data_IF_870341810523
#
_entry.id   IF_870341810523
#
_cell.length_a   1.000
_cell.length_b   1.000
_cell.length_c   1.000
_cell.angle_alpha   90.00
_cell.angle_beta   90.00
_cell.angle_gamma   90.00
#
_symmetry.space_group_name_H-M   'P 1'
#
loop_
_entity.id
_entity.type
_entity.pdbx_description
1 polymer ?
#
# COMPACT_ATOMS: atom_id res chain seq x y z
N UNK A 1 35.68 -50.31 1.42
CA UNK A 1 34.34 -49.55 0.63
C UNK A 1 33.62 -48.60 2.02
N UNK A 2 33.94 -47.05 1.85
CA UNK A 2 33.22 -46.24 2.51
C UNK A 2 32.05 -45.62 2.33
N UNK A 3 30.70 -46.15 2.15
CA UNK A 3 29.77 -45.40 1.93
C UNK A 3 29.31 -43.78 2.77
N UNK A 4 29.24 -42.96 1.67
CA UNK A 4 28.93 -41.65 2.08
C UNK A 4 27.61 -41.03 2.56
N UNK A 5 27.65 -41.51 3.69
CA UNK A 5 25.64 -40.86 4.17
C UNK A 5 25.72 -39.70 3.97
N UNK A 6 24.80 -39.30 2.83
CA UNK A 6 24.44 -37.42 1.86
C UNK A 6 23.56 -37.91 3.03
N UNK A 7 23.89 -37.01 4.27
CA UNK A 7 23.09 -36.18 5.09
C UNK A 7 22.45 -35.44 4.13
N UNK A 8 21.07 -35.34 4.15
CA UNK A 8 19.90 -34.68 3.70
C UNK A 8 20.28 -33.65 2.96
N UNK A 9 19.51 -33.38 1.34
CA UNK A 9 18.91 -32.44 0.49
C UNK A 9 18.71 -30.93 1.05
N UNK A 10 19.83 -29.73 0.71
CA UNK A 10 19.67 -28.80 1.21
C UNK A 10 18.51 -28.05 0.67
N UNK A 11 17.67 -27.29 1.64
CA UNK A 11 16.28 -27.10 1.47
C UNK A 11 16.69 -26.07 0.32
N UNK A 12 16.05 -26.05 -0.04
CA UNK A 12 15.82 -24.77 -1.33
C UNK A 12 15.64 -23.59 -1.31
N UNK A 13 16.59 -22.40 -1.48
CA UNK A 13 16.46 -20.87 -0.74
C UNK A 13 15.12 -20.52 -0.50
N UNK A 14 14.65 -20.06 0.51
CA UNK A 14 13.38 -19.71 0.97
C UNK A 14 13.46 -18.27 0.79
N UNK A 15 12.58 -17.86 0.07
CA UNK A 15 11.82 -16.22 0.14
C UNK A 15 11.40 -15.86 1.05
N UNK A 16 11.34 -14.44 1.14
CA UNK A 16 11.11 -13.58 2.53
C UNK A 16 12.70 -12.90 2.62
N UNK A 17 12.27 -11.56 3.34
CA UNK A 17 13.10 -10.55 4.09
C UNK A 17 14.17 -11.40 5.17
N UNK A 18 14.90 -10.53 5.49
CA UNK A 18 16.35 -11.95 6.03
C UNK A 18 15.91 -11.96 7.41
N UNK A 19 15.33 -10.55 7.83
CA UNK A 19 14.17 -10.74 9.00
C UNK A 19 13.67 -11.74 9.49
N UNK A 20 12.56 -12.25 8.84
CA UNK A 20 11.26 -13.12 8.50
C UNK A 20 12.30 -14.53 8.47
N UNK A 21 13.20 -14.51 7.80
CA UNK A 21 14.33 -15.69 7.89
C UNK A 21 15.05 -16.02 9.12
N UNK A 22 15.53 -14.81 10.22
CA UNK A 22 15.70 -14.63 11.58
C UNK A 22 14.96 -15.47 12.34
N UNK A 23 13.62 -14.85 12.50
CA UNK A 23 12.79 -15.25 12.78
C UNK A 23 12.21 -17.11 12.82
N UNK A 24 12.21 -17.10 11.37
CA UNK A 24 11.90 -18.83 11.41
C UNK A 24 12.67 -19.43 11.58
N UNK A 25 14.10 -19.24 11.56
CA UNK A 25 14.94 -20.22 12.32
C UNK A 25 14.75 -20.14 13.62
N UNK A 26 14.88 -19.37 14.55
CA UNK A 26 14.71 -19.27 15.82
C UNK A 26 13.42 -19.42 16.17
N UNK A 27 12.26 -20.22 16.01
CA UNK A 27 10.93 -20.93 16.32
C UNK A 27 11.23 -22.48 15.80
N UNK A 28 12.11 -22.55 14.78
CA UNK A 28 12.28 -24.07 14.23
C UNK A 28 13.28 -24.24 15.47
N UNK A 29 14.17 -23.59 15.93
CA UNK A 29 15.58 -24.22 16.95
C UNK A 29 14.65 -24.60 18.30
N UNK A 30 13.74 -23.76 18.43
CA UNK A 30 12.78 -23.58 19.95
C UNK A 30 11.81 -24.96 19.77
N UNK A 31 11.07 -24.99 18.42
CA UNK A 31 10.24 -26.59 18.12
C UNK A 31 11.45 -27.58 18.11
N UNK A 32 12.26 -27.64 17.69
CA UNK A 32 13.00 -28.72 17.49
C UNK A 32 14.09 -29.26 19.20
N UNK A 33 13.49 -28.17 19.87
CA UNK A 33 14.49 -28.22 20.67
C UNK A 33 15.61 -28.00 21.27
N UNK A 34 16.23 -27.40 19.98
CA UNK A 34 17.75 -26.82 20.17
C UNK A 34 18.24 -25.86 21.27
N UNK A 35 17.07 -24.90 21.51
CA UNK A 35 17.38 -24.25 22.05
C UNK A 35 15.74 -23.75 22.59
N UNK A 36 15.88 -23.16 24.13
CA UNK A 36 14.62 -22.70 24.92
C UNK A 36 14.12 -22.03 24.23
N UNK A 37 12.31 -21.53 24.43
CA UNK A 37 11.99 -20.61 24.36
C UNK A 37 12.52 -18.89 24.78
N UNK A 38 12.81 -19.40 25.91
CA UNK A 38 13.62 -18.05 26.63
C UNK A 38 14.44 -18.12 25.86
N UNK A 39 15.26 -18.34 25.62
CA UNK A 39 17.03 -18.36 24.92
C UNK A 39 16.59 -17.93 23.54
N UNK A 40 15.66 -18.06 22.91
CA UNK A 40 15.13 -17.75 21.46
C UNK A 40 14.79 -16.37 21.58
N UNK A 41 13.73 -16.58 22.45
CA UNK A 41 13.13 -15.00 22.43
C UNK A 41 14.44 -13.54 22.85
N UNK A 42 15.48 -14.03 23.67
CA UNK A 42 16.67 -12.91 24.03
C UNK A 42 17.40 -13.15 22.63
N UNK A 43 17.78 -14.25 22.22
CA UNK A 43 18.65 -13.98 20.95
C UNK A 43 17.88 -13.28 19.59
N UNK A 44 16.28 -12.92 19.58
CA UNK A 44 15.56 -12.13 18.85
C UNK A 44 15.24 -10.66 19.60
N UNK A 45 15.95 -10.42 21.05
CA UNK A 45 16.04 -9.10 21.27
C UNK A 45 14.26 -9.11 21.50
N UNK A 46 13.46 -10.45 21.83
CA UNK A 46 12.05 -9.15 21.83
C UNK A 46 12.12 -10.49 22.92
N UNK A 47 10.45 -9.86 23.77
CA UNK A 47 9.90 -10.71 24.86
C UNK A 47 9.14 -12.22 24.47
N UNK A 48 9.34 -12.98 25.76
CA UNK A 48 8.54 -13.84 25.65
C UNK A 48 7.72 -14.18 25.01
N UNK A 49 6.49 -13.63 25.44
CA UNK A 49 5.53 -13.09 24.86
C UNK A 49 5.42 -12.75 23.42
N UNK A 50 6.30 -12.32 23.24
CA UNK A 50 6.05 -11.80 21.34
C UNK A 50 6.56 -12.79 20.80
N UNK A 51 7.30 -13.93 21.35
CA UNK A 51 8.18 -14.82 20.90
C UNK A 51 6.80 -16.20 20.44
N UNK A 52 6.43 -16.43 21.46
CA UNK A 52 4.69 -17.07 21.59
C UNK A 52 3.84 -16.72 20.28
N UNK A 53 3.74 -15.26 20.26
CA UNK A 53 2.97 -14.82 19.42
C UNK A 53 3.19 -14.93 17.82
N UNK A 54 4.42 -14.65 17.84
CA UNK A 54 5.12 -15.17 16.44
C UNK A 54 5.67 -16.59 15.90
N UNK A 55 5.35 -17.60 17.17
CA UNK A 55 4.83 -18.96 16.84
C UNK A 55 4.17 -19.36 16.24
N UNK A 56 2.72 -18.64 17.02
CA UNK A 56 1.63 -18.97 16.84
C UNK A 56 1.30 -18.19 15.48
N UNK A 57 1.43 -17.38 15.18
CA UNK A 57 1.72 -16.92 13.89
C UNK A 57 1.96 -17.77 12.29
N UNK A 58 3.21 -18.14 12.98
CA UNK A 58 4.05 -18.96 11.79
C UNK A 58 3.72 -20.03 11.85
N UNK A 59 2.63 -20.67 12.84
CA UNK A 59 2.10 -22.18 12.52
C UNK A 59 0.55 -22.23 12.33
N UNK A 60 0.35 -21.01 12.16
CA UNK A 60 -1.29 -21.03 11.80
C UNK A 60 -0.77 -20.10 10.38
N UNK A 61 0.58 -19.69 9.72
CA UNK A 61 0.99 -19.87 7.86
C UNK A 61 1.43 -21.52 7.63
N UNK A 62 1.91 -22.07 8.47
CA UNK A 62 2.21 -23.40 8.07
C UNK A 62 1.09 -24.06 7.62
N UNK A 63 -0.12 -24.54 8.42
CA UNK A 63 -1.39 -24.91 8.50
C UNK A 63 -1.92 -24.34 7.25
N UNK A 64 -1.87 -22.69 7.35
CA UNK A 64 -3.06 -22.20 5.56
C UNK A 64 -2.07 -22.86 4.50
N UNK A 65 -1.09 -23.11 4.51
CA UNK A 65 -0.11 -23.44 3.43
C UNK A 65 -0.16 -24.67 3.07
N UNK A 66 -0.42 -25.99 3.96
CA UNK A 66 -0.79 -27.16 3.78
C UNK A 66 -2.43 -27.10 3.14
N UNK A 67 -3.04 -26.31 3.40
CA UNK A 67 -4.58 -26.48 2.71
C UNK A 67 -4.91 -27.15 1.46
N UNK A 68 -5.49 -27.84 1.29
CA UNK A 68 -5.61 -28.38 -0.34
C UNK A 68 -6.20 -27.27 -1.33
N UNK A 69 -5.16 -26.47 -2.14
CA UNK A 69 -5.32 -25.48 -3.17
C UNK A 69 -6.29 -26.11 -4.22
N UNK A 70 -7.40 -25.40 -4.48
CA UNK A 70 -8.08 -25.53 -5.41
C UNK A 70 -7.17 -26.04 -6.89
N UNK A 71 -7.82 -27.04 -7.21
CA UNK A 71 -7.18 -27.31 -8.56
C UNK A 71 -7.81 -26.32 -9.97
N UNK A 72 -6.45 -26.42 -10.59
CA UNK A 72 -6.70 -25.00 -12.15
C UNK A 72 -6.61 -23.56 -11.60
N UNK A 73 -7.12 -23.07 -13.20
CA UNK A 73 -6.61 -21.72 -12.97
C UNK A 73 -8.14 -20.99 -12.37
N UNK A 74 -7.86 -20.14 -10.95
CA UNK A 74 -8.68 -19.17 -10.65
C UNK A 74 -8.02 -18.03 -10.67
N UNK A 75 -9.54 -16.62 -10.33
CA UNK A 75 -8.95 -15.16 -10.77
C UNK A 75 -8.28 -15.26 -9.03
N UNK A 76 -7.00 -14.83 -9.23
CA UNK A 76 -6.61 -14.58 -8.56
C UNK A 76 -7.29 -12.99 -7.50
N UNK A 77 -7.45 -13.00 -6.18
CA UNK A 77 -8.11 -11.72 -5.35
C UNK A 77 -7.42 -9.78 -6.46
N UNK A 78 -6.11 -10.47 -6.84
CA UNK A 78 -5.19 -9.05 -7.39
C UNK A 78 -5.89 -9.14 -8.84
N UNK A 79 -6.10 -10.29 -10.04
CA UNK A 79 -6.83 -10.55 -11.01
C UNK A 79 -8.22 -9.87 -11.12
N UNK A 80 -8.67 -10.01 -9.98
CA UNK A 80 -10.01 -9.50 -9.86
C UNK A 80 -10.31 -8.06 -9.53
N UNK A 81 -9.47 -7.78 -8.87
CA UNK A 81 -8.99 -6.50 -8.40
C UNK A 81 -8.47 -5.66 -9.70
N UNK A 82 -8.01 -5.76 -10.59
CA UNK A 82 -7.41 -5.10 -11.97
C UNK A 82 -8.60 -5.26 -12.82
N UNK A 83 -9.49 -6.08 -12.74
CA UNK A 83 -10.46 -6.23 -13.38
C UNK A 83 -12.06 -5.38 -13.36
N UNK A 84 -11.81 -4.95 -12.35
CA UNK A 84 -13.45 -4.12 -11.63
C UNK A 84 -13.13 -2.73 -11.45
N UNK A 85 -11.18 -2.69 -11.27
CA UNK A 85 -10.80 -1.28 -11.56
C UNK A 85 -10.43 -0.58 -13.09
N UNK A 86 -10.53 -1.58 -14.31
CA UNK A 86 -11.06 -1.31 -15.51
C UNK A 86 -12.57 -0.99 -15.36
N UNK A 87 -13.26 -2.11 -14.84
CA UNK A 87 -14.88 -1.91 -15.52
C UNK A 87 -15.19 -0.38 -14.79
N UNK A 88 -14.55 0.02 -13.32
CA UNK A 88 -14.99 1.46 -12.61
C UNK A 88 -14.37 2.25 -13.80
N UNK A 89 -13.16 2.37 -14.44
CA UNK A 89 -13.16 3.05 -15.52
C UNK A 89 -13.52 3.43 -16.55
N UNK A 90 -14.19 2.14 -17.11
CA UNK A 90 -14.80 2.09 -18.20
C UNK A 90 -16.94 2.97 -18.12
N UNK A 91 -17.26 2.90 -16.72
CA UNK A 91 -18.07 2.99 -16.24
C UNK A 91 -18.15 4.63 -15.83
N UNK A 92 -17.23 5.08 -15.15
CA UNK A 92 -17.21 6.23 -15.21
C UNK A 92 -16.80 6.98 -16.21
N UNK A 93 -16.11 6.86 -17.53
CA UNK A 93 -15.96 7.19 -18.64
C UNK A 93 -17.40 7.36 -19.58
N UNK A 94 -18.56 6.40 -19.85
CA UNK A 94 -19.22 6.14 -20.12
C UNK A 94 -20.79 6.69 -19.40
N UNK A 95 -20.24 6.96 -18.03
CA UNK A 95 -21.38 8.19 -17.18
C UNK A 95 -21.17 9.68 -17.14
N UNK A 96 -20.23 9.97 -17.51
CA UNK A 96 -19.38 11.28 -18.50
C UNK A 96 -20.08 11.41 -19.49
N UNK A 97 -19.94 10.66 -20.03
CA UNK A 97 -20.53 10.64 -21.63
C UNK A 97 -22.46 10.82 -21.26
N UNK A 98 -22.71 10.20 -21.09
CA UNK A 98 -23.69 10.28 -20.96
C UNK A 98 -24.60 11.12 -20.05
N UNK A 99 -24.05 11.87 -18.72
CA UNK A 99 -24.23 13.18 -18.65
C UNK A 99 -24.31 14.37 -18.90
N UNK A 100 -22.97 14.49 -20.09
CA UNK A 100 -22.77 15.74 -21.14
C UNK A 100 -23.66 15.82 -22.32
N UNK A 101 -24.43 14.18 -22.26
CA UNK A 101 -25.17 14.27 -23.56
C UNK A 101 -26.85 14.78 -23.25
N UNK A 102 -27.02 14.69 -22.15
CA UNK A 102 -28.13 14.92 -20.94
C UNK A 102 -27.75 16.15 -21.45
N UNK A 103 -26.82 17.03 -20.50
CA UNK A 103 -26.71 18.52 -20.53
C UNK A 103 -26.83 18.69 -21.62
N UNK A 104 -26.47 18.64 -22.58
CA UNK A 104 -27.00 19.25 -24.20
C UNK A 104 -27.90 19.19 -24.72
N UNK A 105 -29.12 18.14 -24.29
CA UNK A 105 -30.10 17.85 -25.06
C UNK A 105 -31.47 18.75 -23.82
N UNK A 106 -30.88 19.23 -22.68
CA UNK A 106 -31.45 20.15 -21.65
C UNK A 106 -31.37 21.55 -21.96
N UNK A 107 -30.37 21.67 -22.49
CA UNK A 107 -29.69 23.06 -23.23
C UNK A 107 -30.43 23.34 -24.42
N UNK A 108 -30.84 22.44 -25.21
CA UNK A 108 -31.55 22.31 -26.65
C UNK A 108 -33.61 22.90 -26.57
N UNK A 109 -33.58 21.82 -25.15
CA UNK A 109 -35.00 22.41 -24.88
C UNK A 109 -34.92 23.32 -23.96
N UNK A 110 -34.05 24.46 -23.56
CA UNK A 110 -34.16 25.56 -22.66
C UNK A 110 -34.29 25.26 -21.29
N UNK A 111 -33.98 23.96 -21.19
CA UNK A 111 -34.61 23.59 -19.53
C UNK A 111 -32.74 23.61 -19.16
N UNK A 112 -32.89 24.53 -17.85
CA UNK A 112 -31.69 24.60 -16.98
C UNK A 112 -30.53 23.42 -16.66
N UNK A 113 -29.36 23.82 -16.85
CA UNK A 113 -28.93 22.03 -16.05
C UNK A 113 -29.16 22.04 -15.13
N UNK A 114 -29.08 20.77 -14.53
CA UNK A 114 -29.44 19.93 -13.30
C UNK A 114 -28.35 20.99 -11.93
N UNK A 115 -28.77 21.69 -11.20
CA UNK A 115 -27.91 22.33 -10.50
C UNK A 115 -27.20 20.97 -9.42
N UNK A 116 -25.92 21.27 -9.99
CA UNK A 116 -24.90 19.97 -8.17
C UNK A 116 -25.81 20.53 -6.91
N UNK A 117 -26.18 19.45 -6.49
CA UNK A 117 -26.06 19.35 -5.16
C UNK A 117 -25.16 19.78 -4.07
N UNK A 118 -25.01 21.27 -4.36
CA UNK A 118 -23.94 21.71 -3.13
C UNK A 118 -24.34 21.44 -1.25
N UNK A 119 -23.50 20.80 -0.53
CA UNK A 119 -23.57 20.65 0.73
C UNK A 119 -24.21 21.91 1.44
N UNK A 120 -25.31 21.90 1.87
CA UNK A 120 -25.91 22.97 2.89
C UNK A 120 -25.08 23.38 3.87
N UNK A 121 -24.63 24.27 4.29
CA UNK A 121 -23.94 25.09 5.55
C UNK A 121 -24.77 24.39 6.81
N UNK A 122 -24.44 24.88 8.08
CA UNK A 122 -24.90 23.98 9.11
C UNK A 122 -26.20 25.37 9.25
N UNK A 123 -26.40 26.38 8.56
CA UNK A 123 -27.66 27.53 8.78
C UNK A 123 -28.12 27.02 7.49
N UNK A 124 -28.09 26.46 6.73
CA UNK A 124 -29.09 25.78 5.77
C UNK A 124 -29.08 26.46 4.67
N UNK A 125 -27.83 28.03 4.49
CA UNK A 125 -27.22 28.84 3.04
C UNK A 125 -26.31 28.19 2.69
N UNK A 126 -25.99 28.03 1.26
CA UNK A 126 -24.85 27.58 0.41
C UNK A 126 -23.82 28.06 0.95
N UNK A 127 -22.70 26.87 1.14
CA UNK A 127 -21.39 27.66 1.69
C UNK A 127 -20.86 28.11 0.37
N UNK A 128 -20.53 29.54 0.16
CA UNK A 128 -19.94 29.53 -1.53
C UNK A 128 -18.45 29.82 -0.72
N UNK A 129 -18.08 29.06 -1.38
CA UNK A 129 -16.55 28.84 -1.56
C UNK A 129 -15.31 29.88 -1.87
N UNK A 130 -14.96 30.77 -0.68
CA UNK A 130 -14.55 31.54 -0.65
C UNK A 130 -13.21 31.07 -1.17
N UNK A 131 -12.41 31.75 -2.16
CA UNK A 131 -10.80 30.99 -2.45
C UNK A 131 -10.06 31.93 -1.45
N UNK A 132 -9.56 31.33 -0.77
CA UNK A 132 -8.68 32.10 0.19
C UNK A 132 -7.43 32.65 -0.56
N UNK A 133 -7.58 34.02 -0.81
CA UNK A 133 -6.54 34.71 -1.52
C UNK A 133 -4.90 34.36 -0.93
N UNK A 134 -4.77 34.64 0.25
CA UNK A 134 -3.77 33.91 0.84
C UNK A 134 -2.94 32.53 0.26
N UNK A 135 -3.85 31.94 0.30
CA UNK A 135 -3.17 30.82 -0.77
C UNK A 135 -2.46 30.69 -2.12
N UNK A 136 -2.87 32.02 -3.17
CA UNK A 136 -2.37 32.37 -4.24
C UNK A 136 -0.76 32.63 -3.86
N UNK A 137 -1.30 33.92 -2.72
CA UNK A 137 0.41 34.66 -2.15
C UNK A 137 1.28 33.63 -2.32
N UNK A 138 1.01 32.97 -1.33
CA UNK A 138 2.09 31.77 -0.63
C UNK A 138 2.58 30.51 -1.82
N UNK A 139 1.98 30.47 -2.70
CA UNK A 139 2.25 29.96 -4.21
C UNK A 139 3.12 30.24 -5.04
N UNK A 140 2.28 31.58 -5.12
CA UNK A 140 3.73 32.59 -6.16
C UNK A 140 5.38 33.39 -5.35
N UNK A 141 4.61 33.35 -3.75
CA UNK A 141 6.30 32.96 -2.82
C UNK A 141 7.12 32.05 -3.02
N UNK A 142 6.98 30.87 -3.18
CA UNK A 142 7.12 29.67 -3.35
C UNK A 142 7.72 29.57 -4.66
N UNK A 143 7.31 30.12 -5.96
CA UNK A 143 8.12 29.60 -7.15
C UNK A 143 9.09 30.64 -7.11
N UNK A 144 8.87 32.04 -6.77
CA UNK A 144 9.70 32.56 -6.52
C UNK A 144 11.53 32.53 -5.67
N UNK A 145 10.92 32.13 -4.82
CA UNK A 145 12.25 31.20 -3.97
C UNK A 145 13.12 30.28 -4.67
N UNK A 146 12.14 29.43 -5.83
CA UNK A 146 13.03 28.18 -6.12
C UNK A 146 14.15 28.95 -7.52
N UNK A 147 13.72 30.48 -7.99
CA UNK A 147 14.46 30.81 -8.99
C UNK A 147 15.38 31.51 -8.62
N UNK A 148 15.99 31.47 -7.54
CA UNK A 148 17.14 32.70 -7.32
C UNK A 148 18.30 31.42 -7.38
N UNK A 149 19.01 31.16 -8.64
CA UNK A 149 20.68 30.99 -8.82
C UNK A 149 21.46 31.87 -7.81
N UNK A 150 22.66 31.15 -7.06
CA UNK A 150 24.41 31.87 -7.03
C UNK A 150 24.36 32.87 -7.48
N UNK A 151 24.89 33.41 -6.45
CA UNK A 151 25.59 34.68 -6.68
C UNK A 151 27.23 33.91 -5.58
N UNK A 152 28.08 33.80 -6.65
CA UNK A 152 29.39 33.38 -6.12
C UNK A 152 29.78 34.81 -5.86
N UNK A 153 30.76 34.85 -4.53
CA UNK A 153 31.01 36.41 -3.87
C UNK A 153 32.98 36.60 -4.61
N UNK A 154 32.42 37.52 -5.67
CA UNK A 154 34.12 37.69 -6.38
C UNK A 154 35.15 38.15 -5.71
N UNK A 155 36.17 37.63 -5.71
CA UNK A 155 37.49 37.41 -4.75
C UNK A 155 37.85 39.19 -4.86
N UNK A 156 38.21 39.62 -4.24
CA UNK A 156 39.22 40.78 -4.50
C UNK A 156 40.81 40.05 -4.11
N UNK A 157 41.37 40.25 -5.09
CA UNK A 157 42.69 40.59 -4.94
C UNK A 157 43.12 42.22 -4.52
N UNK A 158 44.37 42.40 -3.76
CA UNK A 158 45.14 43.62 -3.21
C UNK A 158 45.39 43.42 -2.11
#
# INVERSE_FOLDING_TARGET
MKRKEKIGGQPGAFNGSAEAKRLAAAILEGLAGVRGPQEASEALGISMTRYYHLETRALQGLVASLEPRPRGRRRSPQAEIATLEREKERLERELKRAQALVRTAQRTIGLPPPRPEGKLGPDGKRKRRTRRAMVRATRVAAALRQVQPIIEPASKEA
#
